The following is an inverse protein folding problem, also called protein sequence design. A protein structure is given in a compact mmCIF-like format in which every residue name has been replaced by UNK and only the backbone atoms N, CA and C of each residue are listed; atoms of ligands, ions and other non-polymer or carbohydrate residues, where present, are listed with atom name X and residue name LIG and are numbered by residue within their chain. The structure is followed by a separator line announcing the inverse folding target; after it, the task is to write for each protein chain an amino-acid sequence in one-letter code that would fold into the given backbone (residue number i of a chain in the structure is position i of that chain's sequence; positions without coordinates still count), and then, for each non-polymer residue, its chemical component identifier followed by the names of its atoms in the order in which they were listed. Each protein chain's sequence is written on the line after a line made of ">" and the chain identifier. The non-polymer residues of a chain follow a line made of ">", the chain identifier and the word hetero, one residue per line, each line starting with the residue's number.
data_IF_011880814474
#
_entry.id   IF_011880814474
#
_cell.length_a   1.000
_cell.length_b   1.000
_cell.length_c   1.000
_cell.angle_alpha   90.00
_cell.angle_beta   90.00
_cell.angle_gamma   90.00
#
_symmetry.space_group_name_H-M   'P 1'
#
loop_
_entity.id
_entity.type
_entity.pdbx_description
1 polymer ?
#
# COMPACT_ATOMS: atom_id res chain seq x y z
N UNK A 1 -5.51 -7.41 48.38
CA UNK A 1 -6.48 -6.99 47.83
C UNK A 1 -6.70 -6.53 46.50
N UNK A 2 -7.35 -6.71 45.54
CA UNK A 2 -6.65 -6.36 44.14
C UNK A 2 -6.45 -5.27 43.43
N UNK A 3 -5.37 -5.11 43.02
CA UNK A 3 -4.91 -4.48 41.94
C UNK A 3 -5.94 -3.56 40.83
N UNK A 4 -5.73 -2.63 40.41
CA UNK A 4 -6.69 -1.89 39.45
C UNK A 4 -5.57 -1.99 38.44
N UNK A 5 -5.79 -2.62 37.15
CA UNK A 5 -4.79 -2.57 35.76
C UNK A 5 -5.23 -1.44 35.21
N UNK A 6 -4.40 -0.55 34.46
CA UNK A 6 -4.36 0.45 34.10
C UNK A 6 -4.95 0.42 32.10
N UNK A 7 -6.60 0.45 32.19
CA UNK A 7 -6.91 0.51 31.20
C UNK A 7 -6.13 1.33 29.82
N UNK A 8 -5.27 1.08 29.20
CA UNK A 8 -5.17 1.58 27.68
C UNK A 8 -6.06 1.89 27.07
N UNK A 9 -6.58 2.82 27.31
CA UNK A 9 -8.06 3.50 25.83
C UNK A 9 -7.28 3.37 24.70
N UNK A 10 -7.75 2.02 23.79
CA UNK A 10 -7.01 2.08 22.63
C UNK A 10 -7.55 3.54 22.09
N UNK A 11 -7.03 4.74 21.39
CA UNK A 11 -8.02 5.83 21.02
C UNK A 11 -8.27 5.37 19.71
N UNK A 12 -10.14 5.84 19.05
CA UNK A 12 -10.75 5.58 17.73
C UNK A 12 -9.77 5.67 16.58
N UNK A 13 -8.56 6.23 16.66
CA UNK A 13 -7.21 6.06 15.61
C UNK A 13 -6.58 4.73 15.78
N UNK A 14 -6.66 4.35 17.06
CA UNK A 14 -5.20 3.35 17.25
C UNK A 14 -6.36 1.92 16.61
N UNK A 15 -7.37 1.65 16.69
CA UNK A 15 -8.63 0.65 16.44
C UNK A 15 -8.50 1.00 15.04
N UNK A 16 -8.94 2.37 14.15
CA UNK A 16 -8.83 2.21 12.65
C UNK A 16 -7.04 2.09 11.82
N UNK A 17 -6.34 2.39 12.80
CA UNK A 17 -4.97 1.90 12.08
C UNK A 17 -4.84 0.38 12.41
N UNK A 18 -5.67 -0.51 12.91
CA UNK A 18 -5.52 -2.20 12.53
C UNK A 18 -6.10 -2.57 11.82
N UNK A 19 -7.53 -1.65 11.80
CA UNK A 19 -8.15 -2.22 10.74
C UNK A 19 -7.98 -1.81 9.52
N UNK A 20 -6.77 -0.89 9.38
CA UNK A 20 -5.84 -0.85 7.70
C UNK A 20 -4.64 -1.92 7.79
N UNK A 21 -4.32 -2.96 8.87
CA UNK A 21 -3.47 -3.77 8.57
C UNK A 21 -3.52 -4.58 7.03
N UNK A 22 -2.82 -4.16 5.83
CA UNK A 22 -3.02 -4.88 4.69
C UNK A 22 -2.14 -6.24 5.35
N UNK A 23 -2.49 -7.43 4.96
CA UNK A 23 -1.98 -8.77 5.27
C UNK A 23 -0.56 -8.58 4.13
N UNK A 24 0.48 -8.96 5.30
CA UNK A 24 1.75 -8.59 4.71
C UNK A 24 2.46 -9.63 3.42
N UNK A 25 1.58 -10.74 3.40
CA UNK A 25 1.78 -12.21 2.55
C UNK A 25 1.08 -12.18 1.40
N UNK A 26 -0.38 -11.71 0.87
CA UNK A 26 -1.06 -11.98 0.49
C UNK A 26 -0.92 -11.83 -1.22
N UNK A 27 0.30 -12.54 -1.80
CA UNK A 27 0.61 -12.54 -3.31
C UNK A 27 -0.78 -12.48 -3.98
N UNK A 28 -1.96 -11.26 -4.08
CA UNK A 28 -2.88 -11.56 -4.59
C UNK A 28 -2.51 -11.41 -6.44
N UNK A 29 -3.09 -12.85 -6.57
CA UNK A 29 -2.48 -13.19 -8.02
C UNK A 29 -3.51 -12.87 -9.15
N UNK A 30 -4.42 -12.55 -8.46
CA UNK A 30 -5.52 -12.27 -9.16
C UNK A 30 -6.32 -10.70 -9.13
N UNK A 31 -5.77 -9.82 -9.45
CA UNK A 31 -5.84 -8.74 -9.41
C UNK A 31 -6.86 -8.29 -10.97
N UNK A 32 -8.05 -8.18 -10.61
CA UNK A 32 -8.98 -7.90 -11.57
C UNK A 32 -9.45 -6.48 -12.42
N UNK A 33 -9.50 -5.95 -12.97
CA UNK A 33 -9.68 -4.87 -13.57
C UNK A 33 -9.17 -3.75 -13.05
N UNK A 34 -7.65 -3.84 -12.67
CA UNK A 34 -7.09 -2.78 -12.48
C UNK A 34 -5.88 -2.77 -12.65
N UNK A 35 -5.44 -3.93 -14.31
CA UNK A 35 -4.43 -4.00 -14.91
C UNK A 35 -4.04 -2.65 -15.68
N UNK A 36 -4.75 -1.86 -16.39
CA UNK A 36 -4.57 -0.86 -17.01
C UNK A 36 -3.98 0.26 -15.71
N UNK A 37 -4.63 0.51 -14.74
CA UNK A 37 -4.30 1.39 -13.76
C UNK A 37 -2.85 1.11 -13.55
N UNK A 38 -2.60 -0.20 -13.03
CA UNK A 38 -1.24 -1.33 -12.54
C UNK A 38 0.16 -0.47 -13.91
N UNK A 39 -0.37 -0.65 -15.24
CA UNK A 39 0.28 -0.45 -16.21
C UNK A 39 0.78 0.91 -16.59
N UNK A 40 -0.37 2.10 -16.63
CA UNK A 40 -0.34 3.02 -16.59
C UNK A 40 1.15 3.59 -15.02
N UNK A 41 0.59 3.10 -13.82
CA UNK A 41 1.29 3.88 -12.66
C UNK A 41 2.89 3.45 -12.85
N UNK A 42 3.15 2.06 -13.07
CA UNK A 42 4.41 1.22 -13.13
C UNK A 42 5.89 2.57 -14.38
N UNK A 43 4.80 2.81 -15.68
CA UNK A 43 5.11 3.69 -16.19
C UNK A 43 5.45 4.52 -15.93
N UNK A 44 4.49 5.61 -15.09
CA UNK A 44 4.61 7.13 -14.82
C UNK A 44 5.84 6.83 -13.61
N UNK A 45 5.97 5.88 -13.07
CA UNK A 45 7.34 5.33 -11.76
C UNK A 45 8.44 5.18 -12.60
N UNK A 46 8.54 4.12 -13.27
CA UNK A 46 9.88 4.15 -14.22
C UNK A 46 10.68 4.99 -15.47
N UNK A 47 9.47 5.82 -15.74
CA UNK A 47 9.46 6.37 -17.09
C UNK A 47 10.45 7.89 -16.58
N UNK A 48 11.82 8.48 -17.47
CA UNK A 48 11.87 9.61 -17.21
C UNK A 48 13.49 9.54 -16.35
N UNK A 49 14.14 10.69 -16.42
CA UNK A 49 15.55 11.34 -15.55
C UNK A 49 15.75 11.54 -14.62
N UNK A 50 14.43 12.07 -13.72
CA UNK A 50 14.26 12.72 -12.61
C UNK A 50 14.51 11.57 -11.59
N UNK A 51 15.59 12.04 -10.98
CA UNK A 51 16.20 11.34 -9.36
C UNK A 51 14.79 11.33 -8.50
N UNK A 52 13.65 11.98 -8.07
CA UNK A 52 12.85 11.99 -7.41
C UNK A 52 11.29 11.91 -8.05
N UNK A 53 10.48 11.33 -7.76
CA UNK A 53 8.97 11.72 -8.32
C UNK A 53 8.44 11.10 -7.08
N UNK A 54 7.33 11.89 -6.83
CA UNK A 54 5.72 11.28 -6.13
C UNK A 54 4.53 10.97 -6.75
N UNK A 55 3.81 10.21 -6.83
CA UNK A 55 2.76 9.79 -6.98
C UNK A 55 1.00 9.43 -6.14
N UNK A 56 0.35 10.05 -6.47
CA UNK A 56 -0.53 9.91 -5.00
C UNK A 56 -1.77 8.91 -5.34
N UNK A 57 -2.08 7.87 -4.76
CA UNK A 57 -3.20 7.42 -5.44
C UNK A 57 -4.48 7.50 -4.23
N UNK A 58 -5.70 7.71 -4.65
CA UNK A 58 -6.89 8.80 -4.28
C UNK A 58 -8.15 7.61 -4.82
N UNK A 59 -9.13 8.30 -3.97
CA UNK A 59 -10.42 7.80 -4.57
C UNK A 59 -11.18 7.27 -2.86
N UNK A 60 -12.73 6.93 -2.96
CA UNK A 60 -12.97 6.16 -1.71
C UNK A 60 -12.96 4.85 -1.28
N UNK A 61 -13.76 4.86 0.15
CA UNK A 61 -12.98 3.20 0.83
C UNK A 61 -13.53 2.12 0.05
N UNK A 62 -12.81 0.94 -0.26
CA UNK A 62 -13.05 -0.10 -0.46
C UNK A 62 -12.44 -0.34 -2.09
N UNK A 63 -12.32 0.61 -3.10
CA UNK A 63 -11.89 0.97 -4.10
C UNK A 63 -10.73 -0.13 -4.53
N UNK A 64 -9.60 -0.65 -3.44
CA UNK A 64 -8.21 -1.36 -3.89
C UNK A 64 -7.17 -0.53 -4.09
N UNK A 65 -7.33 0.97 -3.35
CA UNK A 65 -6.30 1.76 -3.46
C UNK A 65 -4.76 1.03 -2.92
N UNK A 66 -5.15 0.33 -1.71
CA UNK A 66 -3.67 -0.26 -0.94
C UNK A 66 -3.37 -1.36 -1.65
N UNK A 67 -4.39 -2.10 -2.44
CA UNK A 67 -4.07 -3.15 -3.07
C UNK A 67 -3.34 -2.96 -4.48
N UNK A 68 -3.50 -1.52 -5.34
CA UNK A 68 -3.22 -1.21 -6.31
C UNK A 68 -1.87 -0.91 -5.98
N UNK A 69 -1.60 -0.57 -4.77
CA UNK A 69 0.13 0.27 -4.24
C UNK A 69 0.86 -0.96 -4.22
N UNK A 70 0.26 -2.13 -3.71
CA UNK A 70 1.33 -3.61 -3.04
C UNK A 70 1.42 -3.66 -4.66
N UNK A 71 0.47 -4.02 -5.11
CA UNK A 71 1.02 -4.59 -6.91
C UNK A 71 1.90 -3.75 -7.35
N UNK A 72 2.00 -2.53 -7.43
CA UNK A 72 3.28 -1.69 -7.88
C UNK A 72 4.61 -1.55 -7.37
N UNK A 73 4.56 -2.20 -5.85
CA UNK A 73 5.70 -2.40 -5.10
C UNK A 73 6.33 -3.65 -5.30
N UNK A 74 5.33 -4.54 -5.92
CA UNK A 74 6.28 -5.45 -5.82
C UNK A 74 6.44 -6.33 -7.77
N UNK A 75 5.94 -5.27 -8.54
CA UNK A 75 6.11 -5.00 -9.56
C UNK A 75 7.38 -5.48 -10.27
N UNK A 76 7.86 -6.30 -11.07
CA UNK A 76 9.13 -6.42 -11.18
C UNK A 76 9.80 -5.42 -12.15
N UNK A 77 9.15 -4.86 -12.73
CA UNK A 77 9.83 -3.55 -13.27
C UNK A 77 10.11 -2.07 -12.47
N UNK A 78 9.31 -1.96 -11.78
CA UNK A 78 9.53 -0.96 -10.25
C UNK A 78 10.70 -1.79 -9.60
N UNK A 79 10.47 -2.53 -9.20
CA UNK A 79 11.72 -3.42 -8.24
C UNK A 79 13.25 -2.87 -8.47
N UNK A 80 13.28 -3.60 -10.01
CA UNK A 80 14.45 -3.27 -10.99
C UNK A 80 14.56 -2.03 -11.13
N UNK A 81 13.69 -0.92 -10.93
CA UNK A 81 14.27 0.14 -10.91
C UNK A 81 14.35 0.88 -10.03
N UNK A 82 14.00 0.36 -9.01
CA UNK A 82 14.54 0.91 -7.33
C UNK A 82 15.60 0.15 -6.83
N UNK A 83 15.84 -1.06 -7.19
CA UNK A 83 16.61 -1.63 -6.45
C UNK A 83 18.81 -1.50 -6.92
N UNK A 84 18.57 -0.22 -5.90
CA UNK A 84 19.68 -0.10 -5.92
C UNK A 84 20.33 -0.46 -4.30
N UNK A 85 20.52 -1.56 -4.24
CA UNK A 85 22.06 -1.95 -3.25
C UNK A 85 22.49 -3.81 -3.85
#
# INVERSE_FOLDING_TARGET
>A
IKEATDGESLSLSDSQREQRQSFPYAVEHNLVGLEQSLEKLVNDLVSGGEKLRVVSICGMGGLGKTTLAKQIFHHRTVRRHFDRF
#
